data_IF_880243312883
#
_entry.id   IF_880243312883
#
_cell.length_a   1.000
_cell.length_b   1.000
_cell.length_c   1.000
_cell.angle_alpha   90.00
_cell.angle_beta   90.00
_cell.angle_gamma   90.00
#
_symmetry.space_group_name_H-M   'P 1'
#
loop_
_entity.id
_entity.type
_entity.pdbx_description
1 polymer ?
#
# COMPACT_ATOMS: atom_id res chain seq x y z
N UNK A 1 -14.46 12.90 -17.20
CA UNK A 1 -13.11 12.54 -16.68
C UNK A 1 -12.21 13.94 -17.59
N UNK A 2 -12.02 14.11 -18.52
CA UNK A 2 -11.59 15.10 -19.00
C UNK A 2 -11.88 16.70 -18.04
N UNK A 3 -10.63 17.59 -17.92
CA UNK A 3 -10.91 18.72 -16.99
C UNK A 3 -11.04 18.64 -15.16
N UNK A 4 -11.24 17.37 -15.38
CA UNK A 4 -11.21 17.23 -13.64
C UNK A 4 -9.87 17.50 -12.89
N UNK A 5 -10.20 17.32 -11.32
CA UNK A 5 -8.93 17.30 -10.64
C UNK A 5 -8.96 16.31 -9.95
N UNK A 6 -7.84 15.58 -9.61
CA UNK A 6 -7.68 14.45 -9.18
C UNK A 6 -6.88 14.53 -7.86
N UNK A 7 -6.95 14.28 -6.77
CA UNK A 7 -6.55 13.96 -5.10
C UNK A 7 -5.29 12.50 -5.07
N UNK A 8 -4.13 12.96 -5.21
CA UNK A 8 -3.15 11.65 -4.73
C UNK A 8 -2.42 12.73 -3.63
N UNK A 9 -1.70 11.53 -3.23
CA UNK A 9 -1.01 11.62 -1.82
C UNK A 9 0.44 12.11 -2.18
N UNK A 10 1.16 11.99 -3.36
CA UNK A 10 1.75 12.52 -3.91
C UNK A 10 2.14 12.16 -5.65
N UNK A 11 2.94 12.77 -6.12
CA UNK A 11 3.29 12.58 -7.37
C UNK A 11 4.27 11.31 -7.68
N UNK A 12 3.70 10.83 -8.76
CA UNK A 12 4.73 9.06 -9.02
C UNK A 12 3.92 8.18 -8.04
N UNK A 13 2.91 8.45 -7.13
CA UNK A 13 2.55 7.74 -6.17
C UNK A 13 1.41 6.95 -6.92
N UNK A 14 2.07 5.34 -6.38
CA UNK A 14 1.45 3.74 -7.27
C UNK A 14 0.09 4.11 -7.64
N UNK A 15 -0.95 5.12 -6.90
CA UNK A 15 -2.15 4.61 -7.04
C UNK A 15 -2.96 5.78 -8.53
N UNK A 16 -1.59 7.29 -8.52
CA UNK A 16 -1.54 7.75 -9.42
C UNK A 16 -0.92 7.33 -10.55
N UNK A 17 -0.12 6.18 -11.07
CA UNK A 17 0.60 5.63 -12.02
C UNK A 17 -0.54 4.82 -12.39
N UNK A 18 -1.30 3.71 -11.69
CA UNK A 18 -2.17 2.71 -12.45
C UNK A 18 -3.14 4.05 -13.23
N UNK A 19 -4.00 4.50 -11.93
CA UNK A 19 -4.83 5.37 -12.50
C UNK A 19 -4.39 6.08 -14.13
N UNK A 20 -3.81 6.50 -14.01
CA UNK A 20 -3.02 7.04 -15.66
C UNK A 20 -2.88 5.91 -16.37
N UNK A 21 -2.51 5.20 -16.09
CA UNK A 21 -2.64 3.33 -17.34
C UNK A 21 -4.60 3.33 -17.39
N UNK A 22 -5.34 3.72 -16.31
CA UNK A 22 -6.62 3.66 -16.58
C UNK A 22 -7.58 4.83 -17.84
N UNK A 23 -6.60 5.52 -17.09
CA UNK A 23 -6.93 7.15 -18.04
C UNK A 23 -6.79 7.09 -19.70
N UNK A 24 -5.28 6.81 -19.90
CA UNK A 24 -4.94 6.50 -21.26
C UNK A 24 -5.38 5.29 -22.12
N UNK A 25 -5.91 3.89 -20.96
CA UNK A 25 -6.62 3.21 -21.99
C UNK A 25 -8.00 3.09 -22.44
N UNK A 26 -8.74 4.63 -21.72
CA UNK A 26 -10.10 4.93 -21.82
C UNK A 26 -9.72 6.37 -23.22
N UNK A 27 -8.63 6.58 -23.69
CA UNK A 27 -8.33 7.90 -24.69
C UNK A 27 -7.71 9.32 -23.98
N UNK A 28 -8.40 8.80 -22.97
CA UNK A 28 -7.68 10.27 -21.84
C UNK A 28 -6.33 10.84 -21.58
N UNK A 29 -5.36 11.53 -21.89
CA UNK A 29 -4.31 11.80 -21.46
C UNK A 29 -4.42 12.15 -20.12
N UNK A 30 -3.59 11.35 -19.56
CA UNK A 30 -3.10 11.72 -17.79
C UNK A 30 -2.31 12.87 -17.72
N UNK A 31 -1.98 13.66 -18.35
CA UNK A 31 -0.52 14.38 -18.33
C UNK A 31 -1.20 16.33 -18.37
N UNK A 32 -2.45 15.87 -19.92
CA UNK A 32 -3.20 17.25 -20.55
C UNK A 32 -4.22 17.54 -20.08
N UNK A 33 -5.44 16.33 -19.97
CA UNK A 33 -6.95 15.96 -19.72
C UNK A 33 -7.45 16.32 -18.32
N UNK A 34 -6.59 16.29 -17.61
CA UNK A 34 -6.73 15.95 -16.35
C UNK A 34 -5.49 17.00 -15.03
N UNK A 35 -5.94 17.06 -14.04
CA UNK A 35 -5.37 17.78 -13.38
C UNK A 35 -5.09 17.08 -11.82
N UNK A 36 -3.84 16.69 -11.77
CA UNK A 36 -3.13 15.86 -10.32
C UNK A 36 -2.98 16.86 -9.31
N UNK A 37 -3.75 17.12 -8.08
CA UNK A 37 -3.30 17.72 -6.86
C UNK A 37 -2.59 17.15 -5.91
N UNK A 38 -1.55 17.22 -5.46
CA UNK A 38 -1.21 16.65 -4.26
C UNK A 38 -1.07 16.78 -3.64
N UNK A 39 -1.73 15.80 -2.42
CA UNK A 39 -2.03 16.84 -1.03
C UNK A 39 -1.58 15.68 0.06
N UNK A 40 -1.28 16.07 1.21
CA UNK A 40 -1.07 14.92 2.55
C UNK A 40 -1.96 13.72 2.55
N UNK A 41 -1.55 12.54 2.83
CA UNK A 41 -1.92 11.48 3.10
C UNK A 41 -3.21 11.09 3.34
N UNK A 42 -3.35 11.51 4.71
CA UNK A 42 -4.46 11.77 5.33
C UNK A 42 -5.74 12.64 4.90
N UNK A 43 -5.33 13.71 4.10
CA UNK A 43 -6.58 14.42 3.37
C UNK A 43 -6.47 14.21 2.71
N UNK A 44 -6.51 13.24 1.54
CA UNK A 44 -7.06 12.64 0.00
C UNK A 44 -8.04 12.46 -0.29
N UNK A 45 -9.57 12.14 0.66
CA UNK A 45 -10.62 11.88 0.74
C UNK A 45 -11.38 13.30 1.33
N UNK A 46 -10.52 14.02 2.42
CA UNK A 46 -10.83 15.35 2.59
C UNK A 46 -10.75 16.50 1.68
N UNK A 47 -9.41 16.73 0.82
CA UNK A 47 -9.96 16.91 -0.24
C UNK A 47 -10.97 16.73 -1.17
N UNK A 48 -11.70 15.98 -1.33
CA UNK A 48 -12.82 15.94 -2.45
C UNK A 48 -13.93 16.21 -1.87
N UNK A 49 -14.31 15.78 -0.48
CA UNK A 49 -15.21 16.38 0.26
C UNK A 49 -15.63 17.62 0.11
N UNK A 50 -14.36 18.63 0.39
CA UNK A 50 -14.35 19.94 0.58
C UNK A 50 -14.55 20.42 -1.06
N UNK A 51 -14.86 19.85 -1.99
CA UNK A 51 -14.74 19.94 -3.47
C UNK A 51 -13.66 20.94 -3.83
N UNK A 52 -12.33 20.75 -3.15
CA UNK A 52 -10.96 21.08 -4.19
C UNK A 52 -10.55 20.25 -4.98
N UNK A 53 -11.41 19.02 -4.77
CA UNK A 53 -10.88 17.83 -6.11
C UNK A 53 -12.28 17.36 -6.10
N UNK A 54 -12.44 16.49 -7.88
CA UNK A 54 -13.51 15.75 -8.26
C UNK A 54 -13.66 14.45 -7.97
N UNK A 55 -11.95 14.09 -8.03
CA UNK A 55 -11.67 12.48 -7.77
C UNK A 55 -10.52 12.01 -6.44
N UNK A 56 -10.75 11.26 -5.73
CA UNK A 56 -9.88 10.68 -5.18
C UNK A 56 -8.94 9.47 -5.70
N UNK A 57 -7.51 9.37 -5.77
CA UNK A 57 -6.98 8.26 -6.38
C UNK A 57 -5.62 8.18 -4.92
N UNK A 58 -6.62 6.85 -4.59
CA UNK A 58 -5.81 5.85 -3.08
C UNK A 58 -5.32 4.74 -2.94
N UNK A 59 -4.78 4.36 -2.19
CA UNK A 59 -4.92 3.48 -1.75
C UNK A 59 -5.19 2.39 -0.63
N UNK A 60 -5.81 0.99 -0.72
CA UNK A 60 -6.57 0.34 0.91
C UNK A 60 -5.21 0.01 1.62
N UNK A 61 -6.01 0.36 3.21
CA UNK A 61 -7.55 -0.08 3.23
C UNK A 61 -8.34 2.02 3.33
N UNK A 62 -7.17 2.68 3.07
CA UNK A 62 -7.49 4.05 3.16
C UNK A 62 -8.83 4.46 2.10
N UNK A 63 -8.33 3.70 1.07
CA UNK A 63 -9.36 3.53 -0.14
C UNK A 63 -10.36 3.58 0.20
N UNK A 64 -11.07 2.22 0.15
CA UNK A 64 -11.98 1.96 0.93
C UNK A 64 -12.62 2.72 2.53
N UNK A 65 -11.88 3.19 3.39
CA UNK A 65 -12.41 3.58 4.25
C UNK A 65 -12.76 5.56 4.00
N UNK A 66 -12.20 6.41 2.82
CA UNK A 66 -12.98 7.73 2.60
C UNK A 66 -14.29 7.41 1.60
N UNK A 67 -14.23 5.77 0.67
CA UNK A 67 -15.41 5.53 0.11
C UNK A 67 -16.09 5.38 1.29
N UNK A 68 -16.66 4.63 2.00
CA UNK A 68 -17.53 4.95 3.15
C UNK A 68 -17.70 6.24 4.18
N UNK A 69 -16.91 6.91 4.34
CA UNK A 69 -16.43 8.06 5.00
C UNK A 69 -17.45 9.41 4.50
N UNK A 70 -17.00 9.32 3.23
CA UNK A 70 -17.60 10.51 2.55
C UNK A 70 -18.85 9.79 1.06
N UNK A 71 -19.11 8.74 1.62
CA UNK A 71 -19.78 8.27 0.64
C UNK A 71 -19.39 8.00 -1.12
N UNK A 72 -18.21 8.01 -1.36
CA UNK A 72 -18.00 8.24 -2.75
C UNK A 72 -18.44 6.80 -3.42
N UNK A 73 -18.18 6.84 -4.64
CA UNK A 73 -18.37 6.08 -5.87
C UNK A 73 -16.98 5.30 -6.03
N UNK A 74 -16.87 3.88 -6.08
CA UNK A 74 -15.40 3.60 -6.58
C UNK A 74 -15.66 3.09 -7.78
N UNK A 75 -14.59 3.55 -8.86
CA UNK A 75 -14.47 4.03 -10.51
C UNK A 75 -13.17 2.95 -11.20
N UNK A 76 -12.86 2.53 -10.31
CA UNK A 76 -11.34 2.15 -10.75
C UNK A 76 -11.18 1.66 -9.64
N UNK A 77 -10.03 0.07 -10.03
CA UNK A 77 -9.33 -0.36 -8.87
C UNK A 77 -8.25 -1.15 -9.77
N UNK A 78 -6.99 -1.73 -9.20
CA UNK A 78 -5.82 -2.46 -9.90
C UNK A 78 -6.26 -3.89 -9.73
N UNK A 79 -7.47 -4.48 -9.42
CA UNK A 79 -7.96 -5.78 -9.20
C UNK A 79 -9.03 -5.96 -10.13
N UNK A 80 -9.25 -5.34 -10.84
CA UNK A 80 -10.53 -5.32 -11.93
C UNK A 80 -10.35 -5.43 -13.23
N UNK A 81 -10.95 -5.50 -14.27
CA UNK A 81 -10.85 -4.81 -16.03
C UNK A 81 -9.61 -4.89 -16.09
N UNK A 82 -8.96 -4.24 -16.57
CA UNK A 82 -7.77 -3.14 -17.73
C UNK A 82 -6.40 -4.45 -16.68
N UNK A 83 -6.66 -4.11 -15.71
CA UNK A 83 -5.99 -4.73 -14.40
C UNK A 83 -6.04 -6.30 -13.82
N UNK A 84 -7.04 -7.07 -14.33
CA UNK A 84 -7.42 -8.24 -14.33
C UNK A 84 -5.90 -9.27 -14.91
N UNK A 85 -5.43 -10.34 -14.21
CA UNK A 85 -4.00 -10.82 -14.64
C UNK A 85 -3.07 -10.47 -14.49
N UNK A 86 -3.01 -8.82 -14.39
CA UNK A 86 -1.72 -8.09 -14.33
C UNK A 86 -1.19 -7.78 -12.91
N UNK A 87 0.26 -8.16 -13.29
CA UNK A 87 0.93 -7.69 -12.10
C UNK A 87 1.25 -6.07 -11.64
N UNK A 88 1.04 -6.11 -10.57
CA UNK A 88 0.89 -4.68 -10.04
C UNK A 88 2.31 -4.32 -8.72
N UNK A 89 3.02 -5.61 -8.05
CA UNK A 89 4.23 -5.35 -7.17
C UNK A 89 4.80 -6.30 -7.86
N UNK A 90 6.35 -5.58 -7.77
CA UNK A 90 7.71 -6.35 -8.00
C UNK A 90 8.48 -6.60 -6.62
N UNK A 91 8.94 -7.28 -6.78
CA UNK A 91 10.35 -7.21 -5.57
C UNK A 91 11.56 -7.04 -6.44
N UNK A 92 12.08 -6.46 -6.45
CA UNK A 92 13.66 -5.96 -6.61
C UNK A 92 15.00 -5.96 -6.35
N UNK A 93 15.79 -6.25 -6.32
CA UNK A 93 17.23 -5.97 -5.84
C UNK A 93 18.41 -5.82 -6.94
N UNK A 94 19.49 -5.11 -6.52
CA UNK A 94 19.94 -4.44 -7.36
C UNK A 94 21.16 -6.00 -7.65
N UNK A 95 21.93 -5.64 -8.62
CA UNK A 95 22.88 -6.87 -9.12
C UNK A 95 23.95 -7.24 -8.34
N UNK A 96 24.46 -6.24 -8.12
CA UNK A 96 25.47 -7.00 -6.67
C UNK A 96 25.43 -7.86 -5.57
N UNK A 97 24.26 -7.23 -5.15
CA UNK A 97 23.23 -7.76 -4.30
C UNK A 97 22.49 -9.39 -3.93
N UNK A 98 22.35 -8.89 -5.53
CA UNK A 98 21.69 -10.50 -5.81
C UNK A 98 22.67 -11.43 -6.10
N UNK A 99 23.64 -11.07 -6.82
CA UNK A 99 25.06 -12.27 -6.81
C UNK A 99 25.51 -12.47 -5.74
N UNK A 100 25.58 -11.73 -4.65
CA UNK A 100 26.26 -12.04 -3.40
C UNK A 100 25.13 -12.91 -2.38
N UNK A 101 23.79 -12.85 -2.34
CA UNK A 101 22.77 -12.85 -1.81
C UNK A 101 21.67 -13.93 -2.07
N UNK A 102 22.26 -14.84 -3.61
CA UNK A 102 20.86 -15.11 -4.30
C UNK A 102 20.28 -16.03 -3.89
N UNK A 103 21.02 -17.36 -2.77
CA UNK A 103 19.98 -18.35 -1.82
C UNK A 103 18.63 -17.64 -1.04
N UNK A 104 19.53 -16.35 -0.29
CA UNK A 104 18.40 -15.36 0.58
C UNK A 104 16.97 -14.70 -0.25
N UNK A 105 17.86 -14.65 -1.50
CA UNK A 105 16.76 -13.87 -2.06
C UNK A 105 15.35 -14.93 -2.93
N UNK A 106 16.20 -16.18 -3.18
CA UNK A 106 15.25 -17.07 -3.48
C UNK A 106 14.51 -17.48 -2.52
N UNK A 107 15.21 -17.61 -1.43
CA UNK A 107 14.03 -18.08 -0.13
C UNK A 107 12.76 -16.79 -0.04
N UNK A 108 13.01 -15.35 -0.04
CA UNK A 108 12.35 -14.82 0.27
C UNK A 108 11.32 -14.54 -1.01
N UNK A 109 11.47 -14.73 -2.65
CA UNK A 109 10.91 -14.62 -3.80
C UNK A 109 9.79 -15.90 -3.53
N UNK A 110 9.82 -16.99 -3.08
CA UNK A 110 9.58 -18.59 -2.73
C UNK A 110 8.45 -18.29 -1.41
N UNK A 111 8.88 -17.61 -0.27
CA UNK A 111 7.68 -17.37 0.88
C UNK A 111 7.01 -16.27 0.58
N UNK A 112 7.70 -15.08 -0.51
CA UNK A 112 6.31 -14.16 -1.08
C UNK A 112 5.20 -14.90 -2.20
N UNK A 113 5.67 -15.58 -3.02
CA UNK A 113 4.72 -16.62 -3.24
C UNK A 113 3.95 -17.45 -2.40
N UNK A 114 4.33 -18.33 -1.59
CA UNK A 114 3.63 -19.01 -0.01
C UNK A 114 2.34 -17.96 0.26
N UNK A 115 3.23 -16.94 0.81
CA UNK A 115 2.29 -16.31 1.50
C UNK A 115 1.11 -15.17 0.26
N UNK A 116 1.02 -15.23 -0.94
CA UNK A 116 0.36 -14.25 -2.09
C UNK A 116 -0.74 -15.82 -2.28
N UNK A 117 -0.76 -16.86 -1.96
CA UNK A 117 -1.68 -18.35 -2.19
C UNK A 117 -1.94 -18.33 -1.06
N UNK A 118 -1.37 -18.42 0.46
CA UNK A 118 -2.22 -18.35 1.05
C UNK A 118 -3.38 -17.07 1.46
N UNK A 119 -3.09 -15.33 1.65
CA UNK A 119 -4.11 -14.77 1.02
C UNK A 119 -4.98 -14.92 0.53
N UNK A 120 -4.75 -15.78 -1.19
CA UNK A 120 -5.70 -15.51 -1.78
C UNK A 120 -7.08 -16.42 -0.97
N UNK A 121 -6.67 -17.90 -0.31
CA UNK A 121 -7.16 -18.88 0.16
C UNK A 121 -8.05 -18.47 1.50
N UNK A 122 -7.31 -17.23 1.91
CA UNK A 122 -7.77 -16.84 3.93
C UNK A 122 -7.94 -15.36 3.94
N UNK A 123 -8.61 -14.80 2.43
CA UNK A 123 -8.76 -13.45 2.46
C UNK A 123 -9.31 -12.35 3.90
N UNK A 124 -10.51 -13.27 4.59
CA UNK A 124 -11.22 -12.79 5.99
C UNK A 124 -10.03 -12.71 7.12
N UNK A 125 -9.19 -13.73 7.19
CA UNK A 125 -8.22 -13.61 8.59
C UNK A 125 -7.23 -12.95 8.17
N UNK A 126 -6.91 -12.81 6.98
CA UNK A 126 -5.80 -12.20 6.51
C UNK A 126 -6.24 -10.52 6.57
N UNK A 127 -7.30 -9.98 6.47
CA UNK A 127 -8.08 -8.80 6.74
C UNK A 127 -7.95 -8.31 8.08
N UNK A 128 -8.34 -9.19 8.88
CA UNK A 128 -8.70 -9.21 10.46
C UNK A 128 -7.03 -9.06 10.63
N UNK A 129 -6.33 -9.69 9.97
CA UNK A 129 -4.87 -9.63 11.18
C UNK A 129 -4.24 -8.08 10.51
N UNK A 130 -4.61 -7.85 9.10
CA UNK A 130 -4.15 -6.39 9.08
C UNK A 130 -4.92 -5.42 9.67
N UNK A 131 -5.99 -5.36 9.82
CA UNK A 131 -6.81 -4.50 10.23
C UNK A 131 -6.30 -4.12 11.59
N UNK A 132 -5.56 -5.15 12.53
CA UNK A 132 -4.44 -5.14 13.99
C UNK A 132 -3.08 -4.64 13.65
N UNK A 133 -2.61 -4.96 12.46
CA UNK A 133 -1.35 -5.08 12.24
C UNK A 133 -1.12 -3.46 11.76
N UNK A 134 -1.72 -3.68 10.71
CA UNK A 134 -1.28 -2.20 10.41
C UNK A 134 -1.79 -0.75 10.51
N UNK A 135 -2.98 -1.52 11.44
CA UNK A 135 -3.67 -0.44 12.22
C UNK A 135 -4.15 0.63 11.50
N UNK A 136 -4.71 1.06 10.36
CA UNK A 136 -5.41 1.98 9.79
C UNK A 136 -6.01 3.35 10.55
N UNK A 137 -5.75 4.19 10.45
CA UNK A 137 -6.81 5.73 10.94
C UNK A 137 -8.08 4.96 10.51
N UNK A 138 -9.38 5.15 10.73
CA UNK A 138 -11.07 4.96 10.78
C UNK A 138 -11.53 3.60 10.64
N UNK A 139 -10.58 2.86 10.77
CA UNK A 139 -11.18 1.32 10.49
C UNK A 139 -11.35 0.63 11.93
N UNK A 140 -10.84 1.00 12.92
CA UNK A 140 -10.73 0.75 14.25
C UNK A 140 -11.69 0.37 14.88
N UNK A 141 -13.15 -0.41 15.21
CA UNK A 141 -13.72 -0.45 16.29
C UNK A 141 -13.97 0.83 17.54
N UNK A 142 -14.51 1.20 17.75
CA UNK A 142 -14.68 2.37 19.41
C UNK A 142 -13.53 3.14 18.88
N UNK A 143 -12.33 3.80 17.94
CA UNK A 143 -12.13 4.80 17.95
C UNK A 143 -13.51 6.27 17.43
N UNK A 144 -13.56 7.12 17.86
CA UNK A 144 -13.93 7.95 17.41
C UNK A 144 -14.49 8.71 16.24
N UNK A 145 -15.09 8.68 15.18
CA UNK A 145 -14.94 8.83 13.83
C UNK A 145 -15.06 10.45 14.27
N UNK A 146 -13.87 11.28 14.01
CA UNK A 146 -13.10 12.90 14.24
C UNK A 146 -14.09 13.61 13.65
N UNK A 147 -14.87 13.81 14.65
CA UNK A 147 -15.63 15.00 13.94
C UNK A 147 -14.93 16.17 13.76
N UNK A 148 -14.59 16.06 12.68
CA UNK A 148 -13.98 17.71 12.25
C UNK A 148 -14.53 18.85 11.96
N UNK A 149 -15.38 19.03 13.03
CA UNK A 149 -16.08 20.46 13.34
C UNK A 149 -15.17 21.26 13.77
N UNK A 150 -14.85 22.74 13.03
CA UNK A 150 -14.29 23.79 13.38
C UNK A 150 -13.67 23.96 14.55
N UNK A 151 -12.20 23.37 15.09
CA UNK A 151 -11.81 24.13 16.17
C UNK A 151 -10.61 24.89 15.31
N UNK A 152 -10.80 26.56 15.54
CA UNK A 152 -9.69 27.50 14.74
C UNK A 152 -7.95 27.24 15.30
N UNK A 153 -7.35 27.38 14.67
CA UNK A 153 -6.00 27.46 14.85
C UNK A 153 -5.90 28.53 15.87
N UNK A 154 -5.57 27.99 17.15
CA UNK A 154 -4.97 28.84 18.40
C UNK A 154 -3.59 28.70 17.78
N UNK A 155 -2.92 29.35 17.35
CA UNK A 155 -0.64 29.57 16.84
C UNK A 155 -0.18 29.03 18.07
N UNK A 156 0.58 28.41 18.80
CA UNK A 156 1.21 27.90 19.59
C UNK A 156 2.40 28.97 19.77
N UNK A 157 2.47 29.95 21.18
CA UNK A 157 3.51 30.91 20.98
C UNK A 157 5.20 30.17 20.95
N UNK A 158 6.04 31.46 20.16
CA UNK A 158 7.09 30.97 19.93
C UNK A 158 8.04 30.98 21.32
N UNK A 159 8.98 29.90 21.62
CA UNK A 159 9.61 29.59 22.60
C UNK A 159 11.16 29.37 22.04
N UNK A 160 11.85 30.87 22.45
CA UNK A 160 13.34 30.87 22.28
C UNK A 160 14.00 29.71 23.15
N UNK A 161 15.09 29.08 22.34
CA UNK A 161 16.29 28.74 23.04
C UNK A 161 16.34 27.89 24.86
N UNK A 162 16.44 27.02 24.68
CA UNK A 162 17.83 26.27 25.58
C UNK A 162 18.00 24.85 25.60
N UNK A 163 19.30 24.57 25.38
CA UNK A 163 20.02 22.91 24.61
C UNK A 163 20.16 21.83 25.62
N UNK A 164 20.44 21.04 25.27
CA UNK A 164 21.63 19.99 25.75
C UNK A 164 19.97 18.61 25.64
N UNK A 165 20.80 16.70 25.17
CA UNK A 165 22.02 16.62 24.41
C UNK A 165 21.41 15.41 23.48
N UNK A 166 22.67 15.33 22.80
CA UNK A 166 22.34 14.23 21.82
C UNK A 166 22.62 12.83 22.39
N UNK A 167 21.09 11.99 22.40
CA UNK A 167 21.38 10.64 22.85
C UNK A 167 22.08 9.54 21.62
N UNK A 168 23.19 9.04 22.29
CA UNK A 168 23.91 7.88 21.16
C UNK A 168 23.07 6.70 21.14
N UNK A 169 22.81 6.41 20.40
CA UNK A 169 22.49 5.05 20.26
C UNK A 169 23.01 3.81 21.22
N UNK A 170 21.98 3.24 21.90
CA UNK A 170 22.16 2.17 22.87
C UNK A 170 21.99 0.69 21.94
N UNK A 171 22.54 -0.06 22.19
CA UNK A 171 23.16 -1.47 21.24
C UNK A 171 22.56 -2.35 22.09
N UNK A 172 20.73 -2.51 21.37
CA UNK A 172 20.15 -3.60 22.24
C UNK A 172 20.48 -4.76 21.77
N UNK A 173 21.79 -6.26 22.87
CA UNK A 173 22.32 -7.07 22.64
C UNK A 173 20.93 -8.16 22.76
N UNK A 174 20.37 -8.94 22.03
CA UNK A 174 19.41 -9.83 21.76
C UNK A 174 20.09 -11.31 22.37
N UNK A 175 19.37 -11.84 23.33
CA UNK A 175 19.68 -12.76 24.16
C UNK A 175 18.92 -13.93 23.39
N UNK A 176 19.87 -15.05 22.64
CA UNK A 176 19.51 -16.39 22.10
C UNK A 176 18.94 -16.90 23.03
N UNK A 177 17.74 -17.20 22.85
CA UNK A 177 16.76 -18.30 23.55
C UNK A 177 16.48 -19.17 21.71
N UNK A 178 17.01 -20.57 22.05
CA UNK A 178 16.71 -21.73 21.04
C UNK A 178 15.01 -21.56 21.30
N UNK A 179 14.21 -21.63 20.67
CA UNK A 179 13.05 -21.99 19.89
C UNK A 179 13.29 -22.84 18.49
N UNK A 180 13.25 -24.50 19.16
CA UNK A 180 13.15 -25.56 18.24
C UNK A 180 11.85 -25.76 17.03
N UNK A 181 11.73 -25.33 15.91
CA UNK A 181 10.85 -25.26 15.42
C UNK A 181 10.41 -26.93 15.00
N UNK A 182 8.96 -26.83 14.75
CA UNK A 182 8.12 -28.25 14.61
C UNK A 182 8.87 -28.72 13.00
N UNK A 183 8.53 -29.96 13.10
CA UNK A 183 9.26 -31.01 11.46
C UNK A 183 7.73 -30.20 10.64
N UNK A 184 8.13 -29.70 9.45
CA UNK A 184 6.95 -29.58 8.89
C UNK A 184 6.44 -30.87 8.01
N UNK A 185 5.68 -31.05 7.39
CA UNK A 185 5.37 -32.12 6.97
C UNK A 185 5.24 -32.22 5.48
N UNK A 186 6.05 -32.73 4.63
CA UNK A 186 5.92 -32.69 3.25
C UNK A 186 4.28 -33.51 2.83
N UNK A 187 3.78 -32.86 1.65
CA UNK A 187 3.04 -33.61 1.04
C UNK A 187 3.72 -34.41 -0.27
N UNK A 188 2.59 -35.70 -0.33
CA UNK A 188 3.02 -36.62 -1.07
C UNK A 188 3.13 -36.21 -3.06
N UNK A 189 4.08 -36.69 -3.20
CA UNK A 189 3.65 -36.34 -4.98
C UNK A 189 2.45 -37.08 -5.62
N UNK A 190 1.57 -36.97 -6.06
CA UNK A 190 0.35 -37.23 -7.04
C UNK A 190 0.22 -36.64 -8.21
N UNK A 191 0.98 -36.85 -9.54
CA UNK A 191 0.29 -35.50 -10.59
C UNK A 191 0.09 -34.31 -10.55
N UNK A 192 0.08 -33.57 -11.61
CA UNK A 192 0.63 -33.49 -12.94
C UNK A 192 1.48 -32.39 -13.48
N UNK A 193 2.59 -33.31 -13.94
CA UNK A 193 3.70 -31.96 -14.73
C UNK A 193 3.19 -30.79 -15.55
N UNK A 194 2.57 -29.46 -15.68
CA UNK A 194 2.66 -28.69 -16.25
C UNK A 194 4.26 -27.91 -16.34
N UNK A 195 4.71 -27.90 -17.58
CA UNK A 195 5.67 -27.16 -17.84
C UNK A 195 6.06 -25.71 -18.06
N UNK A 196 5.99 -25.24 -17.23
CA UNK A 196 6.29 -23.79 -17.30
C UNK A 196 8.02 -23.84 -18.06
N UNK A 197 8.12 -23.10 -19.09
CA UNK A 197 9.01 -22.34 -20.20
C UNK A 197 9.72 -21.64 -19.56
N UNK A 198 11.08 -21.32 -19.37
CA UNK A 198 11.84 -20.53 -18.79
C UNK A 198 12.21 -19.28 -19.80
N UNK A 199 11.16 -18.81 -20.23
CA UNK A 199 11.93 -17.03 -21.09
C UNK A 199 10.98 -16.20 -20.55
N UNK A 200 11.56 -15.37 -19.21
CA UNK A 200 11.26 -14.10 -19.55
C UNK A 200 11.99 -13.70 -17.99
N UNK A 201 13.45 -13.78 -18.08
CA UNK A 201 14.57 -12.63 -17.33
C UNK A 201 15.26 -12.57 -18.24
N UNK A 202 15.01 -11.03 -18.71
CA UNK A 202 15.59 -9.81 -18.59
C UNK A 202 14.92 -8.94 -19.09
#
# INVERSE_FOLDING_TARGET
MRGKTIATYGIGAPPQVAFQVTLAKNGIDPETDVTWKPVPFDLVGETVDRGEADLAAHLDPWAYSIEKKFNFTKIADTQTGIYEGTTCCVLGANGPFLEANRDALRRLAEANIEIHEYVASHPGEVAKWYLVALNPAGLRPGRPRGDHRRTGHAQPPDRAGTGRPVQRASEVRGSSRSLTRPPIRRPSPSGSRSTCSPEALL
#
